data_IF_295610300822
#
_entry.id   IF_295610300822
#
_cell.length_a   1.000
_cell.length_b   1.000
_cell.length_c   1.000
_cell.angle_alpha   90.00
_cell.angle_beta   90.00
_cell.angle_gamma   90.00
#
_symmetry.space_group_name_H-M   'P 1'
#
loop_
_entity.id
_entity.type
_entity.pdbx_description
1 polymer ?
#
# COMPACT_ATOMS: atom_id res chain seq x y z
N UNK A 1 -2.86 0.66 30.74
CA UNK A 1 -3.69 1.07 29.75
C UNK A 1 -3.46 1.97 28.68
N UNK A 2 -3.96 1.75 27.35
CA UNK A 2 -4.09 3.22 26.49
C UNK A 2 -3.16 3.82 25.65
N UNK A 3 -2.22 3.42 24.85
CA UNK A 3 -1.98 4.81 24.31
C UNK A 3 -2.64 4.46 22.87
N UNK A 4 -3.57 5.39 22.89
CA UNK A 4 -4.90 5.00 21.66
C UNK A 4 -4.70 6.49 21.22
N UNK A 5 -3.67 6.53 20.53
CA UNK A 5 -3.66 7.76 19.91
C UNK A 5 -3.65 7.63 18.37
N UNK A 6 -4.80 7.76 17.99
CA UNK A 6 -5.31 7.12 16.23
C UNK A 6 -5.54 8.71 15.55
N UNK A 7 -4.48 9.25 15.44
CA UNK A 7 -4.63 10.43 14.70
C UNK A 7 -4.96 9.91 13.20
N UNK A 8 -6.25 9.93 13.27
CA UNK A 8 -7.11 9.61 11.88
C UNK A 8 -6.44 11.08 11.39
N UNK A 9 -6.16 10.89 10.06
CA UNK A 9 -6.09 12.14 9.48
C UNK A 9 -6.09 11.80 7.81
N UNK A 10 -7.55 11.82 7.20
CA UNK A 10 -7.90 12.55 5.89
C UNK A 10 -7.87 11.07 4.94
N UNK A 11 -9.30 10.48 5.24
CA UNK A 11 -10.06 10.24 3.55
C UNK A 11 -9.91 11.14 2.51
N UNK A 12 -9.11 11.09 1.84
CA UNK A 12 -9.54 12.06 0.72
C UNK A 12 -9.96 11.04 -0.54
N UNK A 13 -11.20 10.94 0.18
CA UNK A 13 -12.15 11.11 -1.43
C UNK A 13 -11.96 11.51 -2.35
N UNK A 14 -10.80 11.76 -3.70
CA UNK A 14 -11.15 13.22 -4.19
C UNK A 14 -10.48 12.62 -5.79
N UNK A 15 -11.33 12.06 -6.50
CA UNK A 15 -11.29 11.65 -7.85
C UNK A 15 -10.10 13.04 -8.42
N UNK A 16 -8.58 12.81 -8.33
CA UNK A 16 -7.81 13.55 -8.80
C UNK A 16 -7.76 12.65 -9.83
N UNK A 17 -7.87 13.08 -11.21
CA UNK A 17 -7.37 12.28 -12.15
C UNK A 17 -5.91 12.27 -12.31
N UNK A 18 -5.24 12.15 -11.39
CA UNK A 18 -4.03 11.48 -11.14
C UNK A 18 -3.19 11.10 -10.46
N UNK A 19 -1.74 10.51 -10.37
CA UNK A 19 -0.87 9.57 -10.16
C UNK A 19 -0.99 8.96 -8.88
N UNK A 20 -1.06 7.41 -9.16
CA UNK A 20 -1.46 6.28 -8.16
C UNK A 20 -0.83 6.49 -6.83
N UNK A 21 -1.88 6.61 -5.75
CA UNK A 21 -1.22 6.83 -4.19
C UNK A 21 -0.88 5.34 -4.03
N UNK A 22 -0.04 5.03 -3.98
CA UNK A 22 0.99 3.85 -3.97
C UNK A 22 0.94 3.35 -2.07
N UNK A 23 1.24 4.60 -1.51
CA UNK A 23 1.30 4.34 0.34
C UNK A 23 -0.34 4.33 1.04
N UNK A 24 -0.75 5.22 0.24
CA UNK A 24 -2.47 4.97 0.86
C UNK A 24 -2.78 3.88 0.55
N UNK A 25 -2.70 3.32 -1.00
CA UNK A 25 -3.31 2.39 -1.26
C UNK A 25 -2.74 1.03 -0.62
N UNK A 26 -1.08 1.01 -0.23
CA UNK A 26 -0.97 0.18 0.75
C UNK A 26 -0.96 0.12 2.19
N UNK A 27 -1.00 0.89 2.68
CA UNK A 27 -1.60 0.93 3.87
C UNK A 27 -2.99 0.79 4.04
N UNK A 28 -4.22 1.07 3.28
CA UNK A 28 -5.29 0.86 3.15
C UNK A 28 -5.57 -0.92 3.20
N UNK A 29 -4.41 -1.51 2.42
CA UNK A 29 -5.06 -2.95 2.05
C UNK A 29 -4.30 -3.65 3.74
N UNK A 30 -2.87 -2.99 3.89
CA UNK A 30 -2.40 -3.63 5.30
C UNK A 30 -3.65 -3.42 6.25
N UNK A 31 -4.42 -2.62 6.55
CA UNK A 31 -5.69 -1.81 7.55
C UNK A 31 -6.66 -2.56 7.19
N UNK A 32 -6.77 -3.50 6.28
CA UNK A 32 -7.77 -4.32 6.10
C UNK A 32 -7.48 -5.88 6.22
N UNK A 33 -6.24 -6.50 6.49
CA UNK A 33 -5.28 -7.55 6.83
C UNK A 33 -6.04 -7.50 8.47
N UNK A 34 -6.30 -9.32 8.38
CA UNK A 34 -5.88 -9.10 10.23
C UNK A 34 -4.58 -9.04 10.80
N UNK A 35 -4.46 -8.47 11.97
CA UNK A 35 -2.69 -8.14 12.93
C UNK A 35 -2.58 -6.90 12.06
N UNK A 36 -3.29 -6.37 10.60
CA UNK A 36 -2.43 -5.62 10.20
C UNK A 36 -1.47 -5.92 9.17
N UNK A 37 -1.27 -7.61 8.78
CA UNK A 37 -0.09 -8.00 8.25
C UNK A 37 -0.93 -8.62 6.84
N UNK A 38 0.18 -8.93 5.91
CA UNK A 38 -0.32 -9.80 5.00
C UNK A 38 0.81 -10.49 4.37
N UNK A 39 0.51 -11.58 3.58
CA UNK A 39 2.22 -11.85 2.21
C UNK A 39 2.10 -10.87 1.54
N UNK A 40 3.38 -10.27 1.30
CA UNK A 40 3.91 -9.74 0.26
C UNK A 40 2.95 -10.28 -1.52
N UNK A 41 2.89 -11.39 -1.39
CA UNK A 41 2.75 -12.07 -2.85
C UNK A 41 1.08 -11.33 -2.66
N UNK A 42 -0.18 -11.73 -1.76
CA UNK A 42 -1.35 -11.44 -1.33
C UNK A 42 -1.03 -9.95 -1.52
N UNK A 43 -0.17 -8.90 -0.90
CA UNK A 43 -0.05 -7.43 -0.87
C UNK A 43 -0.11 -6.74 -2.37
N UNK A 44 0.95 -7.53 -2.91
CA UNK A 44 1.21 -7.06 -4.44
C UNK A 44 -0.02 -7.02 -5.32
N UNK A 45 -0.56 -8.68 -5.45
CA UNK A 45 -1.39 -8.60 -6.30
C UNK A 45 -2.65 -7.63 -6.02
N UNK A 46 -3.02 -7.58 -4.72
CA UNK A 46 -4.14 -6.26 -4.43
C UNK A 46 -4.13 -5.00 -4.69
N UNK A 47 -2.71 -4.80 -4.65
CA UNK A 47 -2.03 -3.18 -4.73
C UNK A 47 -2.13 -2.76 -6.48
N UNK A 48 -1.34 -4.47 -7.24
CA UNK A 48 -1.14 -3.83 -8.64
C UNK A 48 -2.83 -4.02 -9.61
N UNK A 49 -3.95 -4.71 -9.06
CA UNK A 49 -5.02 -5.17 -9.65
C UNK A 49 -5.65 -3.72 -9.24
N UNK A 50 -5.73 -2.47 -8.00
CA UNK A 50 -6.03 -2.07 -8.17
C UNK A 50 -5.16 -0.31 -8.46
N UNK A 51 -3.81 -0.60 -8.90
CA UNK A 51 -3.65 0.08 -9.88
C UNK A 51 -3.97 0.28 -11.45
N UNK A 52 -3.92 -1.08 -11.59
CA UNK A 52 -4.74 -1.04 -13.32
C UNK A 52 -6.12 -0.98 -13.26
N UNK A 53 -6.86 -0.75 -12.38
CA UNK A 53 -8.11 -0.37 -12.23
C UNK A 53 -8.61 1.03 -12.36
N UNK A 54 -7.35 1.62 -11.95
CA UNK A 54 -7.65 3.36 -11.65
C UNK A 54 -6.68 4.43 -11.98
N UNK A 55 -5.37 3.65 -12.56
CA UNK A 55 -4.08 4.59 -13.10
C UNK A 55 -4.57 4.65 -14.80
N UNK A 56 -4.74 5.82 -14.90
CA UNK A 56 -4.76 6.38 -16.24
C UNK A 56 -3.29 6.35 -16.98
N UNK A 57 -2.51 6.00 -16.22
CA UNK A 57 -1.09 5.89 -16.86
C UNK A 57 -0.43 4.24 -17.51
N UNK A 58 -1.16 3.92 -18.23
CA UNK A 58 -0.58 2.53 -18.04
C UNK A 58 0.47 2.03 -19.28
N UNK A 59 1.11 3.29 -19.68
CA UNK A 59 2.40 2.93 -20.12
C UNK A 59 3.53 2.09 -19.44
N UNK A 60 3.79 1.93 -17.90
CA UNK A 60 4.63 1.34 -17.03
C UNK A 60 4.70 -0.39 -17.54
N UNK A 61 5.54 -0.97 -17.97
CA UNK A 61 5.96 -2.41 -17.96
C UNK A 61 5.83 -2.73 -16.24
N UNK A 62 5.19 -3.86 -16.46
CA UNK A 62 5.06 -5.07 -15.39
C UNK A 62 6.21 -4.73 -14.07
N UNK A 63 7.29 -4.80 -15.30
CA UNK A 63 8.70 -4.91 -14.19
C UNK A 63 8.69 -3.51 -13.33
N UNK A 64 9.05 -2.36 -14.17
CA UNK A 64 8.33 -0.83 -13.61
C UNK A 64 7.68 -0.86 -12.49
N UNK A 65 6.40 -1.41 -12.47
CA UNK A 65 5.63 -1.88 -11.55
C UNK A 65 6.12 -2.61 -10.27
N UNK A 66 6.54 -3.61 -10.54
CA UNK A 66 6.81 -4.12 -9.26
C UNK A 66 7.69 -3.79 -8.87
N UNK A 67 8.85 -3.03 -9.91
CA UNK A 67 10.28 -2.59 -8.74
C UNK A 67 9.60 -1.34 -7.93
N UNK A 68 8.67 -0.38 -8.35
CA UNK A 68 7.75 0.81 -8.02
C UNK A 68 7.40 0.00 -6.39
N UNK A 69 6.26 -0.99 -6.84
CA UNK A 69 5.61 -1.24 -5.75
C UNK A 69 6.97 -1.63 -4.63
N UNK A 70 8.00 -2.58 -4.71
CA UNK A 70 9.00 -2.75 -4.06
C UNK A 70 10.24 -1.74 -3.42
N UNK A 71 10.12 -0.57 -3.84
CA UNK A 71 10.46 0.35 -3.57
C UNK A 71 9.60 1.06 -2.33
N UNK A 72 8.36 1.24 -2.65
CA UNK A 72 7.37 1.51 -1.68
C UNK A 72 7.50 1.12 -0.31
N UNK A 73 7.62 -0.55 -0.26
CA UNK A 73 7.31 -1.58 0.39
C UNK A 73 8.31 -1.40 1.67
N UNK A 74 9.58 -1.48 0.61
CA UNK A 74 11.20 -1.13 1.65
C UNK A 74 11.41 -0.51 2.11
N UNK A 75 11.68 0.73 1.67
CA UNK A 75 11.83 2.28 1.38
C UNK A 75 10.38 3.21 2.96
N UNK A 76 9.35 2.23 3.45
CA UNK A 76 8.72 3.32 4.42
C UNK A 76 8.33 2.86 5.60
N UNK A 77 8.94 3.61 6.64
CA UNK A 77 9.53 3.18 7.91
C UNK A 77 8.42 2.55 8.58
N UNK A 78 7.01 2.89 8.09
CA UNK A 78 5.87 2.08 8.62
C UNK A 78 5.18 0.81 8.34
N UNK A 79 6.27 0.07 7.58
CA UNK A 79 5.92 -1.04 7.02
C UNK A 79 7.26 -1.78 7.12
N UNK A 80 6.70 -2.78 7.94
CA UNK A 80 7.75 -3.31 8.25
C UNK A 80 7.89 -5.10 7.65
N UNK A 81 8.72 -4.97 7.06
CA UNK A 81 8.73 -6.17 6.31
C UNK A 81 9.86 -7.75 6.85
N UNK A 82 8.65 -9.24 6.90
CA UNK A 82 8.99 -9.99 7.73
C UNK A 82 9.52 -10.81 6.75
N UNK A 83 10.55 -11.46 6.65
CA UNK A 83 10.52 -12.56 5.18
C UNK A 83 9.65 -12.70 4.36
N UNK A 84 8.33 -13.17 4.05
CA UNK A 84 7.32 -13.14 3.42
C UNK A 84 6.13 -12.61 3.24
N UNK A 85 6.31 -11.55 4.53
CA UNK A 85 4.73 -10.79 5.02
C UNK A 85 5.56 -8.79 5.34
N UNK A 86 4.02 -8.25 5.27
CA UNK A 86 4.50 -6.83 5.66
C UNK A 86 3.67 -6.93 6.68
N UNK A 87 3.83 -5.75 7.78
CA UNK A 87 3.08 -5.54 8.71
C UNK A 87 3.05 -3.74 9.01
N UNK A 88 2.06 -3.53 8.66
CA UNK A 88 1.77 -2.06 9.33
C UNK A 88 2.11 -1.69 10.90
N UNK A 89 3.60 -1.08 10.61
CA UNK A 89 3.51 -0.67 12.30
C UNK A 89 3.01 1.14 12.97
N UNK A 90 2.85 1.26 13.68
CA UNK A 90 2.27 2.35 13.94
C UNK A 90 3.09 3.47 14.30
#
# INVERSE_FOLDING_TARGET
MKTENTNDNKKSVGTNKGKFNWNGTIKAVLRQAPDNEISIKRLRKKVIAHFYAVAAEQYKSEEEILVTFNKKVNNNPKFKVRKDKVKLVK
#
